data_IF_954143035184
#
_entry.id   IF_954143035184
#
_cell.length_a   1.000
_cell.length_b   1.000
_cell.length_c   1.000
_cell.angle_alpha   90.00
_cell.angle_beta   90.00
_cell.angle_gamma   90.00
#
_symmetry.space_group_name_H-M   'P 1'
#
loop_
_entity.id
_entity.type
_entity.pdbx_description
1 polymer ?
#
# COMPACT_ATOMS: atom_id res chain seq x y z
N UNK A 1 -37.85 -44.65 15.67
CA UNK A 1 -38.81 -43.72 15.47
C UNK A 1 -38.77 -42.53 16.35
N UNK A 2 -37.82 -41.71 15.69
CA UNK A 2 -37.18 -40.34 16.44
C UNK A 2 -37.27 -39.25 14.98
N UNK A 3 -37.15 -38.46 14.88
CA UNK A 3 -37.48 -37.42 13.72
C UNK A 3 -36.33 -36.35 13.68
N UNK A 4 -35.89 -36.08 12.31
CA UNK A 4 -35.68 -34.58 11.81
C UNK A 4 -35.55 -33.70 12.20
N UNK A 5 -34.36 -32.96 11.79
CA UNK A 5 -34.22 -31.55 11.49
C UNK A 5 -33.24 -31.09 10.89
N UNK A 6 -32.74 -31.52 9.83
CA UNK A 6 -32.09 -30.78 8.66
C UNK A 6 -32.09 -29.27 8.88
N UNK A 7 -31.26 -28.14 9.66
CA UNK A 7 -31.65 -27.05 9.48
C UNK A 7 -30.83 -26.70 8.05
N UNK A 8 -31.27 -26.64 6.75
CA UNK A 8 -30.91 -25.77 5.79
C UNK A 8 -31.06 -24.31 6.41
N UNK A 9 -30.43 -23.20 6.14
CA UNK A 9 -30.62 -22.21 5.97
C UNK A 9 -29.89 -21.52 4.83
N UNK A 10 -30.86 -21.20 3.83
CA UNK A 10 -30.69 -20.64 2.67
C UNK A 10 -29.74 -19.55 2.31
N UNK A 11 -29.04 -19.87 1.19
CA UNK A 11 -28.74 -18.89 -0.08
C UNK A 11 -29.66 -17.26 0.71
N UNK A 12 -28.27 -16.31 0.52
CA UNK A 12 -28.94 -14.90 0.76
C UNK A 12 -27.65 -14.07 -0.21
N UNK A 13 -27.84 -13.74 -1.69
CA UNK A 13 -26.79 -13.18 -2.33
C UNK A 13 -26.82 -11.47 -1.66
N UNK A 14 -25.50 -10.88 -1.01
CA UNK A 14 -25.49 -9.91 -1.73
C UNK A 14 -24.31 -8.82 -1.81
N UNK A 15 -23.60 -9.03 -3.15
CA UNK A 15 -22.14 -9.00 -3.29
C UNK A 15 -21.52 -8.01 -2.61
N UNK A 16 -20.71 -8.84 -2.31
CA UNK A 16 -19.26 -8.21 -1.75
C UNK A 16 -18.74 -7.18 -2.61
N UNK A 17 -18.67 -5.88 -2.57
CA UNK A 17 -18.26 -5.08 -3.54
C UNK A 17 -17.05 -5.79 -3.53
N UNK A 18 -16.54 -5.84 -4.93
CA UNK A 18 -15.09 -5.89 -5.48
C UNK A 18 -13.93 -4.92 -5.06
N UNK A 19 -13.52 -5.51 -3.59
CA UNK A 19 -12.75 -4.50 -3.11
C UNK A 19 -11.41 -4.60 -3.68
N UNK A 20 -11.29 -3.54 -4.53
CA UNK A 20 -10.48 -3.11 -5.48
C UNK A 20 -10.10 -4.22 -6.80
N UNK A 21 -11.16 -4.21 -7.65
CA UNK A 21 -10.47 -4.24 -8.76
C UNK A 21 -9.47 -3.01 -9.10
N UNK A 22 -8.43 -2.64 -8.66
CA UNK A 22 -6.87 -2.21 -8.70
C UNK A 22 -7.11 -2.20 -10.36
N UNK A 23 -7.13 -1.72 -11.12
CA UNK A 23 -7.68 -1.06 -12.31
C UNK A 23 -5.97 -0.80 -12.53
N UNK A 24 -5.26 -1.46 -12.71
CA UNK A 24 -3.87 -1.36 -13.15
C UNK A 24 -3.60 -0.30 -14.30
N UNK A 25 -4.38 0.71 -14.31
CA UNK A 25 -3.92 1.97 -15.01
C UNK A 25 -1.85 1.36 -14.75
N UNK A 26 -1.41 2.31 -15.85
CA UNK A 26 0.02 1.90 -15.97
C UNK A 26 -0.09 2.99 -15.43
N UNK A 27 0.97 3.12 -14.48
CA UNK A 27 1.09 4.32 -13.16
C UNK A 27 2.42 4.67 -14.45
N UNK A 28 2.97 5.91 -14.49
CA UNK A 28 3.80 6.56 -14.89
C UNK A 28 4.82 6.75 -14.05
N UNK A 29 6.11 6.45 -14.68
CA UNK A 29 7.07 6.37 -13.19
C UNK A 29 7.27 7.33 -12.53
N UNK A 30 6.93 8.84 -13.05
CA UNK A 30 6.91 9.79 -12.47
C UNK A 30 5.80 9.73 -11.36
N UNK A 31 4.43 9.25 -11.49
CA UNK A 31 2.92 9.02 -10.96
C UNK A 31 4.01 7.96 -9.58
N UNK A 32 4.26 7.28 -9.94
CA UNK A 32 4.71 5.97 -8.89
C UNK A 32 5.78 6.51 -7.78
N UNK A 33 6.78 7.87 -8.14
CA UNK A 33 7.50 8.23 -7.59
C UNK A 33 7.07 9.02 -6.55
N UNK A 34 5.95 10.06 -6.88
CA UNK A 34 4.88 10.92 -6.11
C UNK A 34 4.19 9.94 -4.68
N UNK A 35 3.80 8.90 -5.48
CA UNK A 35 2.69 8.00 -4.45
C UNK A 35 3.99 7.09 -3.50
N UNK A 36 5.02 6.94 -3.55
CA UNK A 36 6.07 6.41 -3.03
C UNK A 36 6.57 7.75 -1.83
N UNK A 37 6.62 8.95 -2.44
CA UNK A 37 7.30 10.13 -1.23
C UNK A 37 5.73 10.02 -0.61
N UNK A 38 4.75 9.99 -0.91
CA UNK A 38 3.67 10.17 -0.15
C UNK A 38 3.39 8.53 1.08
N UNK A 39 3.39 8.21 0.62
CA UNK A 39 3.79 6.74 1.22
C UNK A 39 4.88 7.10 2.58
N UNK A 40 6.32 7.11 2.04
CA UNK A 40 7.58 7.55 2.68
C UNK A 40 6.86 8.46 3.88
N UNK A 41 6.20 9.89 3.72
CA UNK A 41 5.86 10.67 4.92
C UNK A 41 4.82 10.13 5.74
N UNK A 42 4.12 9.45 4.98
CA UNK A 42 2.87 8.94 5.77
C UNK A 42 3.70 7.55 6.61
N UNK A 43 4.66 7.05 6.69
CA UNK A 43 5.52 6.46 7.49
C UNK A 43 6.10 6.95 8.49
N UNK A 44 6.51 7.97 8.82
CA UNK A 44 7.59 8.95 9.16
C UNK A 44 6.10 9.50 10.22
N UNK A 45 5.06 9.84 9.97
CA UNK A 45 4.44 10.33 10.86
C UNK A 45 3.60 9.46 11.98
N UNK A 46 3.72 7.79 11.36
CA UNK A 46 3.02 6.94 12.06
C UNK A 46 4.05 6.83 13.33
N UNK A 47 5.41 6.75 12.58
CA UNK A 47 6.55 6.37 13.49
C UNK A 47 6.79 7.63 14.60
N UNK A 48 6.54 8.60 14.34
CA UNK A 48 6.63 9.92 15.35
C UNK A 48 5.26 9.95 16.05
N UNK A 49 3.85 9.31 15.74
CA UNK A 49 3.28 8.85 16.66
C UNK A 49 3.69 7.77 17.34
N UNK A 50 4.28 7.11 17.71
CA UNK A 50 4.75 6.15 18.70
C UNK A 50 4.23 4.84 18.19
N UNK A 51 4.16 4.18 16.78
CA UNK A 51 3.41 3.08 16.07
C UNK A 51 4.52 2.44 15.77
N UNK A 52 4.04 0.96 15.91
CA UNK A 52 5.53 -0.13 16.05
C UNK A 52 6.77 0.43 17.08
N UNK A 53 6.86 0.67 18.13
CA UNK A 53 8.14 0.67 19.15
C UNK A 53 9.03 -0.16 18.76
N UNK A 54 8.37 -1.48 18.91
CA UNK A 54 9.51 -2.61 18.54
C UNK A 54 10.43 -2.65 17.29
N UNK A 55 9.62 -1.90 15.63
CA UNK A 55 10.60 -1.96 14.63
C UNK A 55 10.70 -0.63 14.35
N UNK A 56 10.53 0.55 15.36
CA UNK A 56 11.00 2.06 15.04
C UNK A 56 12.41 2.19 13.94
N UNK A 57 13.43 1.13 14.72
CA UNK A 57 14.57 1.39 14.39
C UNK A 57 14.71 0.45 12.55
N UNK A 58 14.58 -0.30 12.61
CA UNK A 58 14.31 -1.14 11.05
C UNK A 58 13.58 -0.04 10.42
N UNK A 59 12.12 0.14 10.76
CA UNK A 59 11.29 1.34 9.74
C UNK A 59 12.36 2.73 9.26
N UNK A 60 12.98 3.00 10.45
CA UNK A 60 13.78 4.48 10.33
C UNK A 60 14.39 4.03 9.45
N UNK A 61 15.19 3.05 9.06
CA UNK A 61 15.93 2.25 8.08
C UNK A 61 15.63 2.06 6.79
N UNK A 62 14.31 1.62 7.22
CA UNK A 62 14.11 1.66 5.72
C UNK A 62 13.13 2.89 5.04
N UNK A 63 12.95 3.72 5.59
CA UNK A 63 12.86 5.22 5.54
C UNK A 63 13.91 5.89 4.70
N UNK A 64 15.02 5.39 5.25
CA UNK A 64 16.42 5.96 4.95
C UNK A 64 16.73 5.67 3.67
N UNK A 65 16.14 4.28 3.44
CA UNK A 65 16.83 3.82 1.96
C UNK A 65 15.66 4.32 1.15
N UNK A 66 14.55 4.47 1.56
CA UNK A 66 13.51 4.57 0.46
C UNK A 66 13.53 6.14 0.02
N UNK A 67 14.29 6.65 0.65
CA UNK A 67 14.19 8.43 0.29
C UNK A 67 15.46 8.42 -0.62
N UNK A 68 16.67 7.59 -0.11
CA UNK A 68 17.86 7.41 -1.46
C UNK A 68 17.32 6.56 -2.74
N UNK A 69 16.73 5.76 -2.69
CA UNK A 69 16.15 5.59 -3.94
C UNK A 69 14.87 6.64 -4.69
N UNK A 70 14.41 7.68 -3.88
CA UNK A 70 13.14 8.03 -4.54
C UNK A 70 14.45 9.43 -4.99
N UNK A 71 15.59 9.73 -4.56
CA UNK A 71 16.64 10.79 -5.09
C UNK A 71 16.65 10.34 -5.96
N UNK A 72 17.28 9.18 -6.51
CA UNK A 72 18.05 8.61 -7.78
C UNK A 72 16.98 8.46 -8.84
N UNK A 73 15.62 7.77 -8.37
CA UNK A 73 14.58 7.79 -9.38
C UNK A 73 14.02 9.69 -10.18
N UNK A 74 14.41 10.45 -9.43
CA UNK A 74 14.00 11.70 -9.34
C UNK A 74 15.04 12.77 -10.40
N UNK A 75 16.06 12.04 -10.01
CA UNK A 75 17.59 12.55 -11.10
C UNK A 75 17.74 11.62 -11.85
N UNK A 76 17.00 10.62 -12.23
CA UNK A 76 17.09 9.57 -13.45
C UNK A 76 15.96 10.41 -14.41
N UNK A 77 14.98 10.36 -13.76
CA UNK A 77 13.70 11.20 -14.60
C UNK A 77 13.90 12.46 -14.91
N UNK A 78 14.77 13.39 -14.17
CA UNK A 78 14.92 14.80 -14.71
C UNK A 78 16.07 14.26 -15.58
N UNK A 79 17.11 13.18 -16.16
CA UNK A 79 17.96 13.23 -16.90
C UNK A 79 17.20 12.72 -18.24
N UNK A 80 16.63 12.26 -18.52
CA UNK A 80 15.87 11.78 -19.58
C UNK A 80 15.10 12.50 -20.07
N UNK A 81 14.16 13.86 -18.90
CA UNK A 81 13.52 14.61 -19.99
C UNK A 81 13.63 15.77 -20.55
N UNK A 82 15.27 15.58 -20.60
CA UNK A 82 16.16 17.24 -21.55
C UNK A 82 16.98 16.55 -22.13
N UNK A 83 16.96 15.09 -23.00
CA UNK A 83 17.92 14.52 -24.06
C UNK A 83 16.18 14.36 -24.93
#
# INVERSE_FOLDING_TARGET
MESMASSSVSAGSAGEPSAAEVSSAEVSTAELVEQLRADRLWLLQQIDGGRWPELRLDLAALERELGQVLEQAQEKLNLGGNS
#
